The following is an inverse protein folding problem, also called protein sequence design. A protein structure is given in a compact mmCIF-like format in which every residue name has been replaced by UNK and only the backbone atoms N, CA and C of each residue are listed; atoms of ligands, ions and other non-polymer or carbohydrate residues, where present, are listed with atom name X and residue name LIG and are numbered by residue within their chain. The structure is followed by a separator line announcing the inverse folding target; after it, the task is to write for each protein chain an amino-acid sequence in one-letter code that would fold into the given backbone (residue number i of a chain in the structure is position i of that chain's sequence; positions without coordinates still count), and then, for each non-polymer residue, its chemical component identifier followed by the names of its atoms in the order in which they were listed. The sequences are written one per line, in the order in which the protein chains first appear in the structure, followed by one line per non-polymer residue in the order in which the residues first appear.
data_IF_694323053332
#
_entry.id   IF_694323053332
#
_cell.length_a   1.000
_cell.length_b   1.000
_cell.length_c   1.000
_cell.angle_alpha   90.00
_cell.angle_beta   90.00
_cell.angle_gamma   90.00
#
_symmetry.space_group_name_H-M   'P 1'
#
loop_
_entity.id
_entity.type
_entity.pdbx_description
1 polymer ?
#
# COMPACT_ATOMS: atom_id res chain seq x y z
N UNK A 1 6.81 43.17 -28.35
CA UNK A 1 7.04 42.03 -29.21
C UNK A 1 6.98 40.97 -27.49
N UNK A 2 6.09 39.92 -27.54
CA UNK A 2 6.33 38.79 -26.38
C UNK A 2 7.37 38.06 -26.32
N UNK A 3 8.12 37.81 -25.63
CA UNK A 3 8.98 36.42 -25.46
C UNK A 3 8.33 35.41 -24.57
N UNK A 4 7.00 34.08 -25.50
CA UNK A 4 6.69 33.69 -24.69
C UNK A 4 8.16 32.54 -24.38
N UNK A 5 7.19 32.45 -22.52
CA UNK A 5 8.11 31.69 -21.54
C UNK A 5 7.09 30.22 -21.86
N UNK A 6 8.70 28.98 -22.83
CA UNK A 6 8.45 27.73 -22.90
C UNK A 6 7.55 26.95 -21.69
N UNK A 7 6.89 26.07 -22.15
CA UNK A 7 6.02 24.83 -20.86
C UNK A 7 7.65 24.05 -20.64
N UNK A 8 7.84 24.03 -19.21
CA UNK A 8 8.52 23.06 -18.67
C UNK A 8 7.74 22.29 -18.28
N UNK A 9 7.62 20.93 -18.53
CA UNK A 9 6.86 19.29 -17.92
C UNK A 9 7.77 18.95 -16.51
N UNK A 10 9.10 19.31 -16.22
CA UNK A 10 9.35 18.72 -15.01
C UNK A 10 9.55 19.84 -13.91
N UNK A 11 8.12 20.29 -13.47
CA UNK A 11 7.89 20.85 -12.38
C UNK A 11 7.91 20.25 -11.67
N UNK A 12 8.17 19.12 -11.09
CA UNK A 12 7.81 18.17 -10.12
C UNK A 12 8.38 18.64 -8.64
N UNK A 13 7.62 19.28 -7.75
CA UNK A 13 8.00 20.16 -6.40
C UNK A 13 7.45 18.53 -5.43
N UNK A 14 8.72 18.34 -4.71
CA UNK A 14 8.47 17.47 -3.53
C UNK A 14 7.28 17.83 -2.63
N UNK A 15 6.60 16.88 -2.51
CA UNK A 15 5.93 17.20 -0.84
C UNK A 15 5.36 15.92 -0.57
N UNK A 16 6.69 15.06 0.44
CA UNK A 16 6.25 13.31 0.26
C UNK A 16 5.34 13.25 1.06
N UNK A 17 3.90 13.84 1.53
CA UNK A 17 3.07 13.34 2.44
C UNK A 17 1.89 13.55 1.64
N UNK A 18 1.63 14.16 0.83
CA UNK A 18 0.17 13.71 -0.17
C UNK A 18 -0.08 13.95 -1.64
N UNK A 19 -0.36 12.47 -1.91
CA UNK A 19 0.14 12.55 -3.46
C UNK A 19 -1.55 13.10 -3.83
N UNK A 20 -1.64 14.11 -4.55
CA UNK A 20 -2.87 14.08 -4.95
C UNK A 20 -2.67 14.14 -6.49
N UNK A 21 -4.07 13.54 -6.71
CA UNK A 21 -3.88 12.90 -8.43
C UNK A 21 -4.26 14.01 -9.48
N UNK A 22 -3.50 13.65 -10.21
CA UNK A 22 -3.45 14.97 -11.19
C UNK A 22 -4.87 14.99 -12.31
N UNK A 23 -5.57 13.99 -12.01
CA UNK A 23 -6.59 14.00 -13.30
C UNK A 23 -8.17 14.59 -12.74
N UNK A 24 -8.00 15.07 -11.24
CA UNK A 24 -9.34 16.19 -11.29
C UNK A 24 -10.84 15.09 -10.92
N UNK A 25 -10.79 14.22 -10.96
CA UNK A 25 -12.32 13.30 -10.79
C UNK A 25 -12.36 13.42 -9.29
N UNK A 26 -13.55 14.25 -8.95
CA UNK A 26 -14.02 14.83 -7.74
C UNK A 26 -15.31 13.78 -7.33
N UNK A 27 -14.69 13.02 -6.51
CA UNK A 27 -15.91 11.89 -5.50
C UNK A 27 -16.35 10.67 -5.54
N UNK A 28 -15.69 10.18 -4.77
CA UNK A 28 -16.33 8.36 -4.45
C UNK A 28 -15.33 7.75 -4.39
N UNK A 29 -14.28 7.69 -4.54
CA UNK A 29 -13.31 6.62 -4.15
C UNK A 29 -12.51 6.82 -2.60
N UNK A 30 -12.26 5.67 -2.09
CA UNK A 30 -11.80 5.99 -0.51
C UNK A 30 -10.43 6.51 -0.83
N UNK A 31 -9.70 7.17 0.34
CA UNK A 31 -8.14 7.03 0.03
C UNK A 31 -7.41 6.19 0.24
N UNK A 32 -6.42 5.46 0.51
CA UNK A 32 -5.90 4.87 0.52
C UNK A 32 -4.80 5.12 1.37
N UNK A 33 -4.51 4.49 2.80
CA UNK A 33 -3.23 4.39 3.34
C UNK A 33 -2.05 3.71 2.71
N UNK A 34 -1.74 4.51 2.17
CA UNK A 34 -0.19 4.39 1.42
C UNK A 34 0.89 3.84 2.02
N UNK A 35 0.90 4.64 3.27
CA UNK A 35 2.28 4.66 4.17
C UNK A 35 2.10 2.78 4.72
N UNK A 36 0.66 2.24 5.17
CA UNK A 36 0.50 0.80 5.52
C UNK A 36 1.24 -0.04 4.65
N UNK A 37 0.77 0.24 3.16
CA UNK A 37 0.76 -0.96 2.16
C UNK A 37 2.50 -0.68 1.69
N UNK A 38 3.06 0.15 1.89
CA UNK A 38 4.07 0.38 1.07
C UNK A 38 5.66 0.50 2.26
N UNK A 39 5.05 1.74 3.48
CA UNK A 39 6.50 0.90 4.03
C UNK A 39 6.35 0.81 5.35
N UNK A 40 5.29 0.38 5.74
CA UNK A 40 4.89 -0.33 7.05
C UNK A 40 4.45 0.92 8.39
N UNK A 41 3.83 0.15 9.57
CA UNK A 41 3.52 1.89 10.55
C UNK A 41 4.01 0.96 11.82
N UNK A 42 4.64 1.70 12.83
CA UNK A 42 4.15 1.14 14.09
C UNK A 42 2.99 1.92 14.76
N UNK A 43 2.07 1.03 15.38
CA UNK A 43 0.24 1.22 15.62
C UNK A 43 0.97 2.16 17.25
N UNK A 44 -0.03 2.53 18.28
CA UNK A 44 -0.45 2.89 19.20
C UNK A 44 0.34 2.04 20.25
N UNK A 45 0.16 0.53 19.94
CA UNK A 45 0.44 -0.43 20.87
C UNK A 45 2.03 -1.06 20.83
N UNK A 46 3.01 -0.11 19.66
CA UNK A 46 4.06 -0.59 19.72
C UNK A 46 4.56 -1.42 18.63
N UNK A 47 3.60 -2.07 17.99
CA UNK A 47 3.31 -3.31 17.25
C UNK A 47 3.64 -2.10 15.97
N UNK A 48 4.60 -3.40 15.36
CA UNK A 48 4.87 -3.25 13.23
C UNK A 48 3.40 -3.42 12.91
N UNK A 49 3.11 -3.10 11.82
CA UNK A 49 1.96 -3.86 10.83
C UNK A 49 2.13 -3.25 9.22
N UNK A 50 1.45 -3.22 8.28
CA UNK A 50 1.29 -3.32 7.01
C UNK A 50 2.93 -3.71 6.59
N UNK A 51 3.16 -2.87 5.95
CA UNK A 51 4.08 -3.27 4.47
C UNK A 51 3.57 -4.47 3.94
N UNK A 52 3.28 -4.25 2.88
CA UNK A 52 2.55 -5.19 2.07
C UNK A 52 3.24 -4.58 0.31
N UNK A 53 4.11 -4.12 -0.26
CA UNK A 53 4.52 -4.16 -1.56
C UNK A 53 6.44 -3.93 -1.23
N UNK A 54 7.22 -4.76 -1.53
CA UNK A 54 8.82 -4.27 -1.19
C UNK A 54 9.25 -3.71 -2.59
N UNK A 55 8.43 -4.10 -3.87
CA UNK A 55 9.05 -3.45 -4.68
C UNK A 55 9.05 -1.81 -5.17
N UNK A 56 8.13 -1.11 -4.57
CA UNK A 56 8.10 0.25 -4.04
C UNK A 56 8.82 1.16 -3.81
N UNK A 57 9.61 2.17 -4.63
CA UNK A 57 10.38 3.31 -3.80
C UNK A 57 9.97 3.67 -2.71
N UNK A 58 10.78 3.91 -1.52
CA UNK A 58 10.53 4.50 -0.27
C UNK A 58 10.16 3.59 0.93
N UNK A 59 10.42 2.71 1.04
CA UNK A 59 10.52 1.96 1.91
C UNK A 59 11.77 1.67 3.00
N UNK A 60 12.51 2.21 1.66
CA UNK A 60 13.93 1.84 2.39
C UNK A 60 14.72 2.13 3.38
N UNK A 61 15.67 2.23 4.35
CA UNK A 61 15.21 3.21 5.46
C UNK A 61 13.88 2.85 7.07
N UNK A 62 12.84 2.26 6.19
CA UNK A 62 11.19 2.24 7.05
C UNK A 62 10.82 0.76 7.02
N UNK A 63 11.30 0.21 6.25
CA UNK A 63 10.45 -1.76 6.30
C UNK A 63 11.58 -2.31 5.75
N UNK A 64 11.70 -3.30 6.12
CA UNK A 64 12.70 -4.78 5.55
C UNK A 64 11.73 -5.90 5.64
N UNK A 65 12.02 -6.87 4.55
CA UNK A 65 11.85 -8.31 4.37
C UNK A 65 12.91 -9.40 5.43
N UNK A 66 12.68 -9.77 6.21
CA UNK A 66 13.51 -10.49 6.53
C UNK A 66 13.98 -11.68 6.70
N UNK A 67 12.71 -12.82 5.64
CA UNK A 67 12.74 -13.74 5.05
C UNK A 67 11.44 -13.97 4.63
N UNK A 68 11.60 -14.90 3.19
CA UNK A 68 10.76 -14.97 2.47
C UNK A 68 10.18 -16.54 2.95
N UNK A 69 8.67 -16.64 3.42
CA UNK A 69 8.51 -17.95 4.50
C UNK A 69 7.78 -18.32 3.18
N UNK A 70 6.79 -17.83 1.90
CA UNK A 70 6.13 -18.61 1.23
C UNK A 70 6.31 -17.99 -0.10
N UNK A 71 7.04 -18.80 -1.09
CA UNK A 71 7.34 -17.97 -2.84
C UNK A 71 6.02 -17.87 -3.66
N UNK A 72 6.50 -16.27 -4.35
CA UNK A 72 5.29 -16.24 -5.07
C UNK A 72 4.63 -17.53 -5.79
N UNK A 73 2.72 -17.10 -5.66
CA UNK A 73 2.04 -18.01 -6.29
C UNK A 73 1.98 -18.07 -7.56
N UNK A 74 0.49 -18.18 -8.18
CA UNK A 74 0.40 -18.18 -9.69
C UNK A 74 0.41 -16.61 -10.08
N UNK A 75 -0.44 -15.88 -9.30
CA UNK A 75 -0.74 -14.35 -9.30
C UNK A 75 0.58 -13.44 -8.58
N UNK A 76 1.80 -14.00 -8.13
CA UNK A 76 2.83 -13.03 -7.84
C UNK A 76 2.75 -13.09 -6.49
N UNK A 77 1.71 -13.17 -5.59
CA UNK A 77 1.54 -13.13 -4.38
C UNK A 77 2.43 -13.67 -2.84
N UNK A 78 3.18 -13.23 -2.24
CA UNK A 78 3.79 -14.17 -1.16
C UNK A 78 4.06 -14.00 -0.25
N UNK A 79 4.42 -15.00 0.79
CA UNK A 79 4.37 -13.94 2.35
C UNK A 79 5.81 -13.94 2.51
N UNK A 80 6.50 -13.19 3.64
CA UNK A 80 7.23 -13.17 3.93
C UNK A 80 7.25 -12.59 5.75
N UNK A 81 8.49 -12.67 6.65
CA UNK A 81 8.89 -11.88 7.92
C UNK A 81 9.38 -10.27 7.59
N UNK A 82 8.88 -9.51 8.21
CA UNK A 82 8.91 -8.20 8.18
C UNK A 82 9.61 -7.55 9.56
N UNK A 83 10.40 -6.34 9.55
CA UNK A 83 10.73 -5.57 10.65
C UNK A 83 10.39 -3.80 10.04
N UNK A 84 9.89 -3.09 10.93
CA UNK A 84 9.64 -1.91 10.21
C UNK A 84 9.95 -1.00 11.51
N UNK A 85 10.76 -0.03 10.75
CA UNK A 85 11.88 0.92 12.10
C UNK A 85 11.05 1.84 13.00
N UNK A 86 10.87 1.59 14.28
CA UNK A 86 10.39 2.92 15.09
C UNK A 86 11.47 4.13 14.74
N UNK A 87 10.67 4.69 14.00
CA UNK A 87 11.03 6.56 14.34
C UNK A 87 11.42 7.07 15.42
N UNK A 88 11.10 6.49 16.76
CA UNK A 88 11.02 7.32 17.75
C UNK A 88 11.97 6.87 18.94
N UNK A 89 12.51 5.06 18.22
CA UNK A 89 13.47 4.73 19.56
C UNK A 89 14.69 4.24 17.99
N UNK A 90 14.53 4.06 17.32
CA UNK A 90 15.34 4.14 15.82
C UNK A 90 16.03 2.59 16.06
N UNK A 91 14.53 1.62 16.26
CA UNK A 91 14.45 0.18 16.40
C UNK A 91 13.72 -0.67 15.68
N UNK A 92 14.62 -1.84 14.74
CA UNK A 92 13.91 -2.60 14.01
C UNK A 92 12.59 -3.15 14.78
N UNK A 93 10.92 -3.59 14.65
CA UNK A 93 10.41 -3.87 15.27
C UNK A 93 9.53 -5.23 14.36
N UNK A 94 9.84 -6.34 15.06
CA UNK A 94 9.44 -7.59 13.84
C UNK A 94 7.87 -7.36 13.92
N UNK A 95 7.49 -7.62 13.28
CA UNK A 95 5.64 -7.80 13.13
C UNK A 95 5.73 -9.73 13.36
N UNK A 96 4.36 -9.67 14.17
CA UNK A 96 4.35 -11.26 14.97
C UNK A 96 3.95 -12.01 13.73
N UNK A 97 2.83 -11.46 12.93
CA UNK A 97 2.74 -12.07 11.91
C UNK A 97 3.00 -11.99 10.60
N UNK A 98 3.50 -13.11 10.14
CA UNK A 98 3.97 -12.87 8.67
C UNK A 98 3.08 -11.90 7.67
N UNK A 99 3.72 -10.64 7.00
CA UNK A 99 3.13 -10.12 5.69
C UNK A 99 2.75 -11.20 4.18
N UNK A 100 1.46 -10.26 3.74
CA UNK A 100 1.54 -11.11 2.38
C UNK A 100 1.80 -10.13 1.21
N UNK A 101 2.17 -10.18 0.45
CA UNK A 101 2.89 -9.45 -0.54
C UNK A 101 1.97 -9.16 -1.90
N UNK A 102 2.12 -7.93 -2.62
CA UNK A 102 1.67 -7.84 -3.65
C UNK A 102 2.92 -8.20 -4.62
N UNK A 103 2.65 -8.32 -5.80
CA UNK A 103 3.50 -8.89 -7.03
C UNK A 103 4.10 -7.72 -7.15
N UNK A 104 5.63 -8.40 -7.09
CA UNK A 104 7.00 -7.30 -7.42
C UNK A 104 7.00 -7.12 -8.82
N UNK A 105 6.37 -7.69 -9.86
CA UNK A 105 6.61 -6.97 -10.51
C UNK A 105 5.18 -5.61 -10.94
N UNK A 106 4.33 -5.50 -9.86
CA UNK A 106 3.65 -4.48 -10.08
C UNK A 106 4.41 -2.66 -9.72
N UNK A 107 3.85 -2.04 -10.14
CA UNK A 107 4.66 -0.46 -9.78
C UNK A 107 3.81 -0.69 -8.46
N UNK A 108 3.67 1.03 -8.04
CA UNK A 108 3.00 1.89 -7.12
C UNK A 108 1.70 1.95 -7.25
N UNK A 109 1.56 2.88 -8.88
CA UNK A 109 0.08 2.98 -9.75
C UNK A 109 -0.52 2.02 -9.36
N UNK A 110 0.16 0.87 -10.03
CA UNK A 110 -0.40 -0.43 -10.25
C UNK A 110 -1.29 -1.06 -9.14
N UNK A 111 -0.46 -1.00 -7.88
CA UNK A 111 -1.18 -1.44 -6.83
C UNK A 111 -2.04 -0.70 -6.24
N UNK A 112 -2.28 0.12 -6.24
CA UNK A 112 -2.93 1.16 -5.66
C UNK A 112 -4.36 1.34 -6.49
N UNK A 113 -4.20 0.94 -8.11
CA UNK A 113 -5.27 0.49 -8.75
C UNK A 113 -6.08 -0.47 -8.83
N UNK A 114 -5.34 -1.67 -8.48
CA UNK A 114 -5.29 -3.34 -7.84
C UNK A 114 -6.64 -2.98 -6.85
N UNK A 115 -5.90 -1.92 -5.44
CA UNK A 115 -6.30 -2.25 -4.57
C UNK A 115 -8.08 -1.13 -4.62
N UNK A 116 -7.86 -0.38 -5.75
CA UNK A 116 -9.15 0.26 -5.95
C UNK A 116 -10.47 -0.46 -6.42
N UNK A 117 -9.84 -1.20 -7.88
CA UNK A 117 -10.88 -2.25 -8.13
C UNK A 117 -10.86 -3.24 -7.76
N UNK A 118 -10.37 -3.79 -6.86
CA UNK A 118 -10.55 -5.00 -6.03
C UNK A 118 -11.71 -4.51 -4.49
N UNK A 119 -11.82 -3.36 -4.38
CA UNK A 119 -12.31 -2.71 -3.31
C UNK A 119 -14.05 -2.14 -3.89
N UNK A 120 -13.98 -1.82 -4.86
CA UNK A 120 -15.12 -1.48 -6.10
C UNK A 120 -15.68 -2.52 -6.24
N UNK A 121 -15.33 -3.95 -6.48
CA UNK A 121 -15.97 -5.39 -6.93
C UNK A 121 -15.89 -5.99 -5.50
N UNK A 122 -15.99 -5.75 -4.20
CA UNK A 122 -15.83 -5.89 -2.87
C UNK A 122 -16.96 -5.61 -2.09
N UNK A 123 -17.00 -6.69 -0.82
CA UNK A 123 -18.02 -6.55 -0.10
C UNK A 123 -17.47 -5.64 0.83
N UNK A 124 -18.12 -4.89 2.13
CA UNK A 124 -17.44 -4.39 3.02
C UNK A 124 -18.31 -4.69 4.36
N UNK A 125 -17.79 -5.24 5.61
CA UNK A 125 -18.71 -6.16 6.55
C UNK A 125 -19.10 -5.32 7.46
N UNK A 126 -20.07 -5.42 8.54
CA UNK A 126 -20.82 -3.66 9.16
C UNK A 126 -19.60 -3.46 10.12
N UNK A 127 -18.36 -4.26 10.53
CA UNK A 127 -17.06 -4.06 11.37
C UNK A 127 -16.15 -3.36 10.71
N UNK A 128 -16.47 -3.20 9.37
CA UNK A 128 -15.61 -2.50 8.52
C UNK A 128 -14.53 -2.75 7.90
N UNK A 129 -14.40 -3.98 8.19
CA UNK A 129 -13.65 -5.29 7.28
C UNK A 129 -14.33 -4.98 5.77
N UNK A 130 -13.14 -5.40 4.74
CA UNK A 130 -13.61 -5.29 3.85
C UNK A 130 -13.08 -6.26 2.54
N UNK A 131 -13.26 -7.37 1.46
CA UNK A 131 -12.71 -7.80 1.12
C UNK A 131 -12.92 -8.21 -0.72
N UNK A 132 -12.36 -7.89 -1.83
CA UNK A 132 -12.52 -8.38 -3.16
C UNK A 132 -11.69 -8.96 -3.96
N UNK A 133 -11.99 -8.96 -5.28
CA UNK A 133 -10.75 -9.38 -6.41
C UNK A 133 -10.21 -8.55 -6.87
N UNK A 134 -9.13 -8.13 -7.42
CA UNK A 134 -8.40 -7.09 -8.02
C UNK A 134 -8.53 -7.56 -9.56
N UNK A 135 -8.69 -6.23 -10.26
CA UNK A 135 -8.89 -6.57 -11.95
C UNK A 135 -8.12 -7.63 -12.41
N UNK A 136 -6.77 -8.06 -11.94
CA UNK A 136 -5.58 -9.05 -12.32
C UNK A 136 -6.16 -10.38 -11.50
N UNK A 137 -6.58 -10.23 -10.73
CA UNK A 137 -7.31 -11.52 -10.18
C UNK A 137 -7.15 -11.79 -8.87
N UNK A 138 -6.43 -11.21 -8.37
CA UNK A 138 -5.49 -11.08 -7.03
C UNK A 138 -6.87 -10.84 -5.55
N UNK A 139 -6.95 -12.06 -4.84
CA UNK A 139 -7.65 -11.61 -3.84
C UNK A 139 -7.17 -11.03 -2.60
N UNK A 140 -7.99 -9.36 -2.24
CA UNK A 140 -7.58 -8.60 -1.80
C UNK A 140 -8.25 -8.41 -0.14
N UNK A 141 -8.15 -8.28 1.17
CA UNK A 141 -8.54 -8.13 1.84
C UNK A 141 -8.05 -6.69 2.55
N UNK A 142 -8.58 -6.05 3.83
CA UNK A 142 -8.33 -5.14 4.41
C UNK A 142 -9.56 -4.53 5.43
N UNK A 143 -9.33 -3.22 5.68
CA UNK A 143 -10.06 -2.62 6.60
C UNK A 143 -10.43 -1.07 6.73
N UNK A 144 -11.01 -0.93 6.67
CA UNK A 144 -11.89 0.73 6.50
C UNK A 144 -11.40 1.72 7.97
N UNK A 145 -11.32 2.93 7.85
CA UNK A 145 -10.94 4.04 8.74
C UNK A 145 -12.35 4.35 9.38
N UNK A 146 -12.28 5.33 10.59
CA UNK A 146 -13.63 6.01 10.46
C UNK A 146 -14.47 6.77 9.75
N UNK A 147 -13.59 7.20 8.72
CA UNK A 147 -14.42 8.29 7.74
C UNK A 147 -14.64 7.16 6.42
N UNK A 148 -14.18 6.16 6.46
CA UNK A 148 -14.74 4.68 5.38
C UNK A 148 -13.37 4.87 4.71
N UNK A 149 -12.26 5.61 4.63
CA UNK A 149 -11.12 5.10 4.07
C UNK A 149 -10.55 3.92 4.22
N UNK A 150 -9.77 3.42 3.06
CA UNK A 150 -9.04 2.23 2.77
C UNK A 150 -7.89 2.40 4.00
N UNK A 151 -8.18 2.17 5.30
CA UNK A 151 -6.68 2.24 6.16
C UNK A 151 -5.74 1.09 6.09
N UNK A 152 -6.09 -0.26 5.66
CA UNK A 152 -4.88 -1.14 5.69
C UNK A 152 -5.73 -2.06 4.09
N UNK A 153 -4.97 -3.14 3.65
CA UNK A 153 -4.85 -3.62 2.05
C UNK A 153 -3.70 -4.44 1.90
N UNK A 154 -4.14 -5.88 1.66
CA UNK A 154 -2.93 -6.68 1.67
C UNK A 154 -3.52 -8.12 0.67
N UNK A 155 -2.91 -8.46 -0.08
CA UNK A 155 -3.36 -9.71 -0.79
C UNK A 155 -3.79 -11.08 0.04
N UNK A 156 -4.87 -11.92 -0.28
CA UNK A 156 -4.62 -13.08 0.24
C UNK A 156 -3.43 -13.85 -0.35
N UNK A 157 -2.54 -14.85 0.15
CA UNK A 157 -2.18 -15.67 0.00
C UNK A 157 -2.80 -17.11 -0.47
N UNK A 158 -3.08 -17.66 -1.23
CA UNK A 158 -3.95 -18.96 -1.81
C UNK A 158 -3.24 -19.35 -2.30
N UNK A 159 -2.98 -20.96 -2.30
CA UNK A 159 -2.39 -21.95 -2.61
C UNK A 159 -2.95 -22.72 -4.01
#
# INVERSE_FOLDING_TARGET
MNLSGGFNPYGYVHDPVNWIDPFGLAGCDPQINAEHVFHGEINRRGRAVGFHHEASIGHQGKARITEITNPPNAHGVYQGKVEVLDARTNQWVAKGPDSTFFPQSWNRQQVMSEIRGAYKNGTVQPNGKWSGTSPSGVKIEGWLDSSGNINTAFPKYID
#
